data_IF_088389533051
#
_entry.id   IF_088389533051
#
_cell.length_a   1.000
_cell.length_b   1.000
_cell.length_c   1.000
_cell.angle_alpha   90.00
_cell.angle_beta   90.00
_cell.angle_gamma   90.00
#
_symmetry.space_group_name_H-M   'P 1'
#
loop_
_entity.id
_entity.type
_entity.pdbx_description
1 polymer ?
#
# COMPACT_ATOMS: atom_id res chain seq x y z
N UNK A 1 -2.01 -14.91 24.05
CA UNK A 1 -2.04 -13.37 24.48
C UNK A 1 -0.58 -12.85 24.59
N UNK A 2 0.71 -13.61 24.77
CA UNK A 2 2.36 -13.33 25.35
C UNK A 2 2.38 -13.03 23.80
N UNK A 3 2.57 -13.44 22.66
CA UNK A 3 3.07 -13.17 21.13
C UNK A 3 3.06 -11.50 20.42
N UNK A 4 1.99 -11.00 21.72
CA UNK A 4 1.68 -9.40 21.16
C UNK A 4 2.68 -8.37 21.45
N UNK A 5 3.95 -8.61 22.65
CA UNK A 5 4.62 -7.86 23.42
C UNK A 5 5.12 -7.57 22.33
N UNK A 6 6.39 -8.14 21.57
CA UNK A 6 7.21 -7.38 20.39
C UNK A 6 6.89 -7.47 19.50
N UNK A 7 5.90 -7.27 18.40
CA UNK A 7 5.13 -7.14 17.61
C UNK A 7 4.42 -5.72 17.88
N UNK A 8 3.82 -5.66 18.78
CA UNK A 8 2.91 -4.34 19.20
C UNK A 8 3.76 -3.25 19.40
N UNK A 9 4.85 -2.76 19.36
CA UNK A 9 5.30 -1.85 19.50
C UNK A 9 5.37 -1.42 17.69
N UNK A 10 5.31 -1.98 16.50
CA UNK A 10 5.70 -1.98 15.71
C UNK A 10 4.11 -1.88 14.65
N UNK A 11 3.51 -2.45 15.25
CA UNK A 11 1.96 -2.20 14.62
C UNK A 11 0.99 -1.55 15.82
N UNK A 12 1.75 -0.40 16.59
CA UNK A 12 1.09 0.19 17.12
C UNK A 12 1.77 2.11 16.52
N UNK A 13 2.83 2.09 16.00
CA UNK A 13 3.71 2.76 15.18
C UNK A 13 3.06 3.40 14.06
N UNK A 14 2.09 2.51 13.55
CA UNK A 14 1.91 2.74 11.59
C UNK A 14 0.28 2.24 11.65
N UNK A 15 -0.39 3.34 10.83
CA UNK A 15 -2.00 3.10 11.03
C UNK A 15 -2.08 3.51 9.29
N UNK A 16 -2.83 2.72 8.69
CA UNK A 16 -2.97 2.95 7.01
C UNK A 16 -4.10 2.36 6.93
N UNK A 17 -5.51 3.00 6.52
CA UNK A 17 -6.32 3.05 5.76
C UNK A 17 -6.62 3.93 4.74
N UNK A 18 -7.21 2.76 3.54
CA UNK A 18 -7.45 3.10 1.89
C UNK A 18 -8.91 4.40 2.16
N UNK A 19 -8.82 5.45 1.75
CA UNK A 19 -10.22 6.07 1.61
C UNK A 19 -11.08 5.63 0.47
N UNK A 20 -10.58 4.85 -0.14
CA UNK A 20 -11.35 3.87 -1.21
C UNK A 20 -11.52 4.85 -2.39
N UNK A 21 -12.49 6.07 -2.16
CA UNK A 21 -12.51 6.96 -3.22
C UNK A 21 -12.97 8.25 -2.47
N UNK A 22 -12.13 9.54 -2.68
CA UNK A 22 -12.23 11.28 -2.09
C UNK A 22 -14.18 11.68 -2.71
N UNK A 23 -14.34 10.93 -3.91
CA UNK A 23 -15.83 11.39 -4.28
C UNK A 23 -16.47 10.79 -3.59
N UNK A 24 -17.24 11.95 -2.34
CA UNK A 24 -17.95 11.58 -1.07
C UNK A 24 -19.48 10.72 -1.99
N UNK A 25 -20.15 11.50 -2.83
CA UNK A 25 -21.37 10.64 -3.32
C UNK A 25 -20.79 9.20 -3.80
N UNK A 26 -19.66 9.06 -4.57
CA UNK A 26 -19.74 7.58 -4.87
C UNK A 26 -18.76 6.78 -3.55
N UNK A 27 -18.47 7.53 -2.95
CA UNK A 27 -18.27 6.80 -1.48
C UNK A 27 -19.61 6.51 -1.03
N UNK A 28 -20.57 7.13 -0.51
CA UNK A 28 -21.68 6.83 0.12
C UNK A 28 -22.78 5.63 -0.43
N UNK A 29 -22.64 6.20 -1.77
CA UNK A 29 -23.29 5.30 -3.03
C UNK A 29 -22.72 3.58 -2.39
N UNK A 30 -21.18 3.53 -2.52
CA UNK A 30 -20.49 2.23 -2.43
C UNK A 30 -20.74 1.76 -0.52
N UNK A 31 -20.92 2.46 -0.02
CA UNK A 31 -21.25 1.98 1.76
C UNK A 31 -21.90 2.62 2.64
N UNK A 32 -23.30 2.22 1.59
CA UNK A 32 -24.69 2.38 2.98
C UNK A 32 -25.06 2.20 3.96
N UNK A 33 -24.05 1.34 4.43
CA UNK A 33 -24.15 0.52 5.85
C UNK A 33 -22.98 0.21 6.30
N UNK A 34 -23.08 0.12 7.73
CA UNK A 34 -22.02 -0.57 8.37
C UNK A 34 -20.80 0.71 8.48
N UNK A 35 -19.67 -0.32 9.47
CA UNK A 35 -18.99 1.13 10.15
C UNK A 35 -18.08 1.81 9.00
N UNK A 36 -18.02 1.75 7.51
CA UNK A 36 -17.25 2.97 6.56
C UNK A 36 -18.69 3.31 5.59
N UNK A 37 -19.82 3.81 6.29
CA UNK A 37 -21.09 4.63 6.11
C UNK A 37 -20.23 5.90 6.24
N UNK A 38 -20.07 6.84 6.92
CA UNK A 38 -19.16 7.89 7.62
C UNK A 38 -18.36 8.37 6.66
N UNK A 39 -18.88 8.87 5.59
CA UNK A 39 -17.54 9.76 4.60
C UNK A 39 -16.38 10.70 5.85
N UNK A 40 -17.15 11.51 6.66
CA UNK A 40 -16.32 12.32 7.48
C UNK A 40 -15.61 12.02 8.02
N UNK A 41 -16.45 10.61 9.21
CA UNK A 41 -15.34 10.12 9.91
C UNK A 41 -14.13 8.83 9.59
N UNK A 42 -14.64 8.55 7.56
CA UNK A 42 -13.16 7.89 7.53
C UNK A 42 -12.12 8.66 7.36
N UNK A 43 -12.99 9.78 6.04
CA UNK A 43 -11.53 10.81 5.37
C UNK A 43 -10.41 11.24 6.81
N UNK A 44 -11.48 11.32 7.98
CA UNK A 44 -10.84 12.49 8.94
C UNK A 44 -9.81 11.12 10.00
N UNK A 45 -9.66 10.19 9.37
CA UNK A 45 -9.37 8.84 10.15
C UNK A 45 -7.61 8.71 10.85
N UNK A 46 -6.68 9.54 9.72
CA UNK A 46 -4.91 10.12 9.84
C UNK A 46 -5.20 10.74 10.93
N UNK A 47 -6.19 11.73 10.62
CA UNK A 47 -6.07 13.17 11.37
C UNK A 47 -6.27 12.85 12.95
N UNK A 48 -7.39 11.94 13.45
CA UNK A 48 -7.65 11.17 14.90
C UNK A 48 -6.53 10.64 15.15
N UNK A 49 -5.94 9.40 13.73
CA UNK A 49 -4.78 8.43 14.35
C UNK A 49 -3.31 9.40 14.69
N UNK A 50 -3.21 10.32 14.18
CA UNK A 50 -2.20 11.43 14.48
C UNK A 50 -2.22 12.36 15.77
N UNK A 51 -3.59 13.12 15.83
CA UNK A 51 -3.64 13.40 16.97
C UNK A 51 -3.28 12.42 18.73
N UNK A 52 -3.38 11.15 17.89
CA UNK A 52 -3.57 9.91 19.21
C UNK A 52 -1.85 9.58 19.35
N UNK A 53 -1.19 10.07 18.79
CA UNK A 53 0.35 10.38 18.67
C UNK A 53 0.69 9.24 17.62
N UNK A 54 0.22 8.76 16.83
CA UNK A 54 0.82 7.71 16.09
C UNK A 54 1.06 8.61 14.55
N UNK A 55 2.70 8.41 14.59
CA UNK A 55 3.31 9.37 13.17
C UNK A 55 3.50 8.82 12.22
N UNK A 56 3.68 7.28 12.41
CA UNK A 56 3.27 6.78 10.75
C UNK A 56 1.85 6.50 10.39
N UNK A 57 1.62 7.26 9.43
CA UNK A 57 0.17 6.71 8.77
C UNK A 57 0.68 6.41 7.04
N UNK A 58 -0.43 5.76 6.74
CA UNK A 58 -0.68 4.91 5.08
C UNK A 58 -1.61 5.80 4.36
N UNK A 59 -1.73 6.42 3.73
CA UNK A 59 -3.14 6.26 2.55
C UNK A 59 -2.89 6.06 1.22
N UNK A 60 -4.22 5.81 0.51
CA UNK A 60 -4.40 5.38 -0.42
C UNK A 60 -6.02 5.62 -0.82
N UNK A 61 -5.82 4.98 -2.16
CA UNK A 61 -6.71 5.29 -3.19
C UNK A 61 -7.27 3.99 -4.09
N UNK A 62 -8.45 3.56 -4.27
CA UNK A 62 -8.82 2.31 -4.95
C UNK A 62 -9.26 3.03 -6.49
N UNK A 63 -8.48 3.04 -7.58
CA UNK A 63 -8.57 3.82 -8.72
C UNK A 63 -9.75 2.78 -9.55
N UNK A 64 -10.66 3.51 -9.76
CA UNK A 64 -11.60 2.63 -10.71
C UNK A 64 -12.58 2.94 -10.10
N UNK A 65 -12.92 3.19 -9.12
CA UNK A 65 -14.80 3.62 -8.13
C UNK A 65 -14.98 4.88 -9.00
N UNK A 66 -14.00 5.56 -8.93
CA UNK A 66 -14.17 7.36 -9.48
C UNK A 66 -13.87 7.34 -10.38
N UNK A 67 -13.23 8.71 -11.36
CA UNK A 67 -12.37 9.41 -12.17
C UNK A 67 -11.13 9.17 -11.72
N UNK A 68 -10.15 8.71 -11.69
CA UNK A 68 -8.71 8.80 -11.16
C UNK A 68 -8.16 9.97 -11.08
N UNK A 69 -8.96 10.98 -11.86
CA UNK A 69 -8.30 12.95 -12.06
C UNK A 69 -8.46 13.20 -10.44
N UNK A 70 -9.74 12.75 -10.14
CA UNK A 70 -10.42 13.47 -8.91
C UNK A 70 -10.31 13.08 -7.67
N UNK A 71 -9.73 11.01 -7.93
CA UNK A 71 -9.31 10.57 -7.15
C UNK A 71 -7.75 11.06 -6.51
N UNK A 72 -6.97 11.34 -7.24
CA UNK A 72 -5.63 11.32 -7.52
C UNK A 72 -5.20 12.80 -7.34
N UNK A 73 -6.14 13.90 -7.85
CA UNK A 73 -6.14 15.37 -7.15
C UNK A 73 -6.65 15.19 -5.37
N UNK A 74 -7.62 14.41 -4.84
CA UNK A 74 -7.71 14.31 -3.68
C UNK A 74 -6.69 13.91 -2.54
N UNK A 75 -6.11 12.38 -3.42
CA UNK A 75 -4.93 11.73 -2.51
C UNK A 75 -4.07 12.38 -2.28
N UNK A 76 -3.20 13.44 -2.83
CA UNK A 76 -2.44 14.73 -3.18
C UNK A 76 -2.55 15.69 -1.85
N UNK A 77 -4.14 15.75 -2.38
CA UNK A 77 -4.53 16.74 -0.95
C UNK A 77 -4.52 16.40 -0.11
N UNK A 78 -4.51 14.88 0.54
CA UNK A 78 -4.87 14.69 1.71
C UNK A 78 -3.43 14.27 2.49
N UNK A 79 -2.49 14.29 1.48
CA UNK A 79 -1.34 14.37 1.79
C UNK A 79 -0.63 15.47 2.53
N UNK A 80 -0.45 16.55 1.31
CA UNK A 80 -0.61 17.87 1.78
C UNK A 80 -1.18 18.26 2.90
N UNK A 81 -2.27 18.12 3.34
CA UNK A 81 -2.99 18.13 4.48
C UNK A 81 -2.73 17.35 5.75
N UNK A 82 -2.03 16.60 5.75
CA UNK A 82 -1.28 15.46 6.76
C UNK A 82 -0.21 16.78 7.02
N UNK A 83 0.79 16.89 6.26
CA UNK A 83 2.23 17.77 6.13
C UNK A 83 1.68 19.35 6.76
N UNK A 84 0.83 19.53 6.64
CA UNK A 84 0.98 21.25 6.63
C UNK A 84 -0.04 21.03 8.05
N UNK A 85 -1.02 20.02 8.78
CA UNK A 85 -1.42 19.80 10.16
C UNK A 85 -0.63 19.76 11.27
N UNK A 86 0.32 18.65 10.66
CA UNK A 86 0.81 17.75 11.39
C UNK A 86 2.67 17.85 11.54
N UNK A 87 2.81 18.50 10.37
CA UNK A 87 4.43 18.68 10.30
C UNK A 87 5.06 17.32 9.58
N UNK A 88 4.50 16.28 9.28
CA UNK A 88 4.79 15.13 8.33
C UNK A 88 3.70 14.69 7.58
N UNK A 89 3.88 14.47 6.23
CA UNK A 89 3.17 13.58 5.69
C UNK A 89 2.98 12.37 5.54
N UNK A 90 2.61 11.79 4.81
CA UNK A 90 2.43 10.10 5.20
C UNK A 90 3.73 8.96 4.60
N UNK A 91 3.82 8.04 5.59
CA UNK A 91 5.04 7.30 5.70
C UNK A 91 4.91 6.53 4.58
N UNK A 92 3.30 6.48 3.80
CA UNK A 92 3.40 5.21 2.72
C UNK A 92 1.80 5.74 1.99
N UNK A 93 2.03 5.96 0.52
CA UNK A 93 0.94 5.84 -0.11
C UNK A 93 0.86 4.13 -0.88
N UNK A 94 -0.73 3.89 -0.67
CA UNK A 94 -0.85 2.72 -2.29
C UNK A 94 -1.89 3.19 -2.42
N UNK A 95 -1.64 2.75 -3.65
CA UNK A 95 -2.15 3.12 -5.14
C UNK A 95 -2.64 1.38 -5.77
N UNK A 96 -3.78 0.56 -5.06
CA UNK A 96 -4.60 0.16 -5.94
C UNK A 96 -5.26 0.52 -6.56
N UNK A 97 -6.00 -0.73 -7.57
CA UNK A 97 -6.66 -0.26 -8.91
C UNK A 97 -7.80 -1.14 -8.77
N UNK A 98 -8.53 -1.21 -9.52
CA UNK A 98 -9.47 -2.64 -9.98
C UNK A 98 -8.90 -2.97 -11.07
N UNK A 99 -9.06 -4.29 -10.50
CA UNK A 99 -8.46 -5.45 -11.12
C UNK A 99 -9.81 -6.95 -11.12
N UNK A 100 -9.67 -7.57 -12.40
CA UNK A 100 -10.42 -8.46 -12.10
C UNK A 100 -10.71 -9.33 -11.14
N UNK A 101 -11.80 -9.47 -10.54
CA UNK A 101 -11.54 -10.78 -9.71
C UNK A 101 -13.26 -11.80 -10.09
N UNK A 102 -13.32 -13.08 -9.33
CA UNK A 102 -13.88 -14.07 -9.90
C UNK A 102 -15.52 -13.74 -9.90
N UNK A 103 -16.19 -12.54 -9.01
CA UNK A 103 -17.13 -11.52 -9.01
C UNK A 103 -17.77 -10.55 -9.65
N UNK A 104 -16.17 -9.91 -9.93
CA UNK A 104 -16.01 -8.74 -10.14
C UNK A 104 -15.22 -8.41 -11.96
N UNK A 105 -16.52 -7.76 -12.85
CA UNK A 105 -15.44 -7.76 -14.30
C UNK A 105 -15.32 -6.35 -13.90
N UNK A 106 -13.70 -5.97 -15.16
CA UNK A 106 -13.36 -4.52 -15.23
C UNK A 106 -14.47 -3.73 -15.73
N UNK A 107 -15.30 -4.49 -16.82
CA UNK A 107 -16.44 -3.74 -17.85
C UNK A 107 -17.74 -3.02 -16.53
N UNK A 108 -17.97 -3.97 -15.11
CA UNK A 108 -18.79 -2.74 -14.66
C UNK A 108 -18.10 -1.36 -14.35
N UNK A 109 -17.04 -1.40 -14.10
CA UNK A 109 -16.58 -0.31 -13.53
C UNK A 109 -16.21 0.91 -14.95
N UNK A 110 -17.06 1.74 -15.32
CA UNK A 110 -16.33 2.47 -15.85
C UNK A 110 -14.93 3.46 -16.22
N UNK A 111 -14.87 3.50 -14.84
CA UNK A 111 -13.70 4.49 -14.94
C UNK A 111 -12.17 3.86 -14.52
N UNK A 112 -12.03 2.27 -14.57
CA UNK A 112 -10.99 1.10 -14.31
C UNK A 112 -10.06 1.67 -15.34
N UNK A 113 -9.26 1.65 -14.71
CA UNK A 113 -7.58 2.08 -15.52
C UNK A 113 -7.05 0.77 -15.81
N UNK A 114 -6.25 1.30 -16.76
CA UNK A 114 -5.26 0.48 -17.94
C UNK A 114 -4.48 0.58 -17.19
N UNK A 115 -3.65 -0.21 -17.81
CA UNK A 115 -1.85 -0.47 -17.27
C UNK A 115 -0.51 0.80 -17.16
N UNK A 116 -1.39 1.34 -18.23
CA UNK A 116 -0.18 2.46 -19.05
C UNK A 116 -0.68 3.57 -18.00
N UNK A 117 -1.88 3.88 -18.06
CA UNK A 117 -2.43 4.97 -16.88
C UNK A 117 -2.22 4.86 -15.25
N UNK A 118 -2.46 3.65 -15.14
CA UNK A 118 -1.75 3.12 -13.67
C UNK A 118 -0.45 3.50 -14.01
N UNK A 119 0.65 3.17 -14.52
CA UNK A 119 2.20 3.32 -14.36
C UNK A 119 2.40 5.23 -14.53
N UNK A 120 1.66 5.60 -15.48
CA UNK A 120 1.64 7.15 -15.43
C UNK A 120 1.38 7.71 -14.12
N UNK A 121 -0.09 7.44 -13.28
CA UNK A 121 -0.17 7.93 -12.07
C UNK A 121 0.67 7.62 -10.54
N UNK A 122 1.45 6.46 -10.88
CA UNK A 122 2.85 6.30 -10.23
C UNK A 122 3.76 7.02 -10.25
N UNK A 123 4.08 7.37 -11.74
CA UNK A 123 5.60 8.18 -11.66
C UNK A 123 5.11 9.77 -11.61
N UNK A 124 3.92 10.08 -11.84
CA UNK A 124 3.44 11.57 -11.24
C UNK A 124 3.45 11.83 -9.52
N UNK A 125 3.11 10.34 -9.37
CA UNK A 125 2.69 10.20 -7.20
C UNK A 125 3.77 10.67 -6.79
N UNK A 126 5.08 9.69 -7.44
CA UNK A 126 6.34 9.56 -6.99
C UNK A 126 7.07 11.05 -7.05
N UNK A 127 6.83 12.23 -8.17
CA UNK A 127 7.41 12.61 -8.30
C UNK A 127 6.68 13.91 -7.37
N UNK A 128 5.24 13.79 -7.38
CA UNK A 128 4.31 15.04 -6.34
C UNK A 128 4.78 14.58 -5.21
N UNK A 129 5.38 13.84 -4.69
CA UNK A 129 5.32 13.48 -2.80
C UNK A 129 6.74 12.02 -3.03
N UNK A 130 7.82 12.67 -2.77
CA UNK A 130 9.41 12.05 -3.47
C UNK A 130 9.81 11.44 -2.27
N UNK A 131 9.29 12.00 -1.09
CA UNK A 131 9.42 11.59 0.21
C UNK A 131 8.56 10.12 0.77
N UNK A 132 7.65 9.72 0.59
CA UNK A 132 6.37 8.99 1.05
C UNK A 132 7.27 7.35 0.00
N UNK A 133 7.21 6.41 0.99
CA UNK A 133 6.98 5.24 0.38
C UNK A 133 5.77 4.91 -0.38
N UNK A 134 6.18 4.12 -1.52
CA UNK A 134 4.81 4.02 -2.29
C UNK A 134 4.88 2.32 -2.22
N UNK A 135 3.60 1.74 -2.22
CA UNK A 135 3.33 0.28 -2.13
C UNK A 135 2.82 -0.50 -2.95
N UNK A 136 2.92 -1.54 -3.67
CA UNK A 136 2.87 -1.99 -5.11
C UNK A 136 2.40 -3.70 -4.34
N UNK A 137 0.90 -4.28 -4.56
CA UNK A 137 0.03 -5.68 -3.53
C UNK A 137 0.65 -6.13 -4.79
N UNK A 138 0.27 -7.86 -4.96
CA UNK A 138 0.46 -9.32 -5.15
C UNK A 138 -0.53 -9.07 -6.60
N UNK A 139 -1.93 -8.22 -6.55
CA UNK A 139 -2.69 -8.08 -7.00
C UNK A 139 -2.57 -7.34 -8.50
N UNK A 140 -1.18 -7.00 -8.36
CA UNK A 140 -0.63 -6.79 -9.94
C UNK A 140 -0.11 -7.85 -10.50
N UNK A 141 -0.06 -7.95 -11.78
CA UNK A 141 1.14 -8.35 -12.33
C UNK A 141 2.42 -8.44 -12.48
N UNK A 142 3.19 -9.41 -12.86
CA UNK A 142 5.09 -9.09 -12.52
C UNK A 142 5.18 -8.00 -13.71
N UNK A 143 4.93 -8.39 -14.77
CA UNK A 143 4.79 -6.93 -15.79
C UNK A 143 5.02 -6.13 -15.16
N UNK A 144 3.58 -5.02 -14.41
CA UNK A 144 3.16 -4.16 -14.20
C UNK A 144 4.07 -3.76 -12.96
N UNK A 145 4.26 -4.71 -12.08
CA UNK A 145 4.97 -4.55 -10.77
C UNK A 145 6.61 -4.08 -11.31
N UNK A 146 7.33 -4.95 -12.16
CA UNK A 146 8.37 -4.19 -12.76
C UNK A 146 8.45 -3.17 -13.29
N UNK A 147 7.80 -2.47 -14.06
CA UNK A 147 7.18 -1.42 -14.34
C UNK A 147 7.71 0.25 -13.87
N UNK A 148 6.85 -0.44 -12.62
CA UNK A 148 6.39 0.48 -11.36
C UNK A 148 7.51 0.72 -10.59
N UNK A 149 8.18 -0.03 -10.37
CA UNK A 149 9.35 -0.48 -9.57
C UNK A 149 10.24 0.32 -10.01
N UNK A 150 10.80 0.30 -11.78
CA UNK A 150 11.28 1.67 -12.28
C UNK A 150 10.63 2.92 -12.10
N UNK A 151 9.45 2.82 -11.72
CA UNK A 151 8.70 4.46 -11.76
C UNK A 151 8.60 4.73 -9.99
N UNK A 152 9.39 4.44 -9.27
CA UNK A 152 10.11 4.66 -7.88
C UNK A 152 8.72 3.89 -6.77
N UNK A 153 8.49 2.96 -7.77
CA UNK A 153 7.67 2.04 -5.98
C UNK A 153 8.38 1.54 -5.10
N UNK A 154 8.37 1.60 -3.94
CA UNK A 154 9.86 1.28 -3.34
C UNK A 154 9.41 0.25 -1.89
N UNK A 155 7.84 0.24 -2.11
CA UNK A 155 7.54 -1.36 -1.12
C UNK A 155 6.61 -1.90 -1.85
N UNK A 156 7.06 -3.30 -1.59
CA UNK A 156 6.70 -4.72 -2.45
C UNK A 156 5.96 -5.77 -1.76
N UNK A 157 4.83 -5.99 -1.95
CA UNK A 157 4.11 -6.79 -1.31
C UNK A 157 4.88 -8.61 -1.71
N UNK A 158 5.35 -9.51 -1.62
CA UNK A 158 5.41 -11.09 -1.68
C UNK A 158 4.58 -12.18 -0.92
N UNK A 159 4.38 -13.14 -2.00
CA UNK A 159 4.04 -13.97 -0.78
C UNK A 159 2.85 -14.22 -0.70
N UNK A 160 1.77 -13.19 -0.47
CA UNK A 160 0.78 -13.14 -0.07
C UNK A 160 -0.66 -13.91 -0.23
N UNK A 161 -0.97 -14.41 0.74
CA UNK A 161 -2.20 -14.97 0.92
C UNK A 161 -3.20 -14.57 1.38
N UNK A 162 -4.53 -14.63 0.36
CA UNK A 162 -5.97 -13.96 0.66
C UNK A 162 -6.96 -14.79 1.70
N UNK A 163 -7.10 -16.02 1.23
CA UNK A 163 -7.68 -17.14 1.68
C UNK A 163 -7.77 -16.78 3.60
N UNK A 164 -8.88 -17.10 4.28
CA UNK A 164 -9.09 -17.41 5.45
C UNK A 164 -7.98 -18.43 5.51
N UNK A 165 -6.66 -18.80 7.00
CA UNK A 165 -5.73 -19.30 7.49
C UNK A 165 -4.59 -19.62 6.20
N UNK A 166 -4.94 -19.45 4.86
CA UNK A 166 -3.99 -19.44 4.37
C UNK A 166 -1.85 -19.55 4.17
N UNK A 167 -1.99 -18.78 5.54
CA UNK A 167 -0.38 -18.75 6.05
C UNK A 167 -0.40 -19.74 6.96
N UNK A 168 -1.35 -20.20 7.26
CA UNK A 168 -0.86 -21.35 8.51
C UNK A 168 -1.02 -22.98 7.50
N UNK A 169 -1.47 -23.08 6.15
CA UNK A 169 -1.27 -23.93 5.62
C UNK A 169 -1.32 -24.04 4.14
N UNK A 170 0.48 -24.37 3.86
CA UNK A 170 1.10 -24.18 3.01
C UNK A 170 0.87 -24.63 1.41
N UNK A 171 -0.25 -25.46 1.18
CA UNK A 171 -0.61 -26.34 0.56
C UNK A 171 -2.29 -26.27 0.05
N UNK A 172 -2.99 -25.44 0.99
CA UNK A 172 -4.58 -25.17 0.83
C UNK A 172 -4.67 -24.60 -0.70
N UNK A 173 -4.98 -25.01 -1.66
CA UNK A 173 -5.36 -24.74 -2.64
C UNK A 173 -7.05 -23.85 -2.18
N UNK A 174 -6.40 -23.00 -2.98
CA UNK A 174 -7.67 -21.98 -2.99
C UNK A 174 -8.88 -22.48 -3.21
N UNK A 175 -9.76 -22.55 -2.33
CA UNK A 175 -11.24 -22.87 -2.41
C UNK A 175 -11.92 -21.71 -1.79
N UNK A 176 -12.74 -21.10 -2.88
CA UNK A 176 -13.44 -20.37 -2.96
C UNK A 176 -13.89 -19.32 -1.49
N UNK A 177 -12.88 -18.75 -0.68
CA UNK A 177 -12.44 -18.08 0.11
C UNK A 177 -12.01 -16.62 0.04
N UNK A 178 -11.04 -16.50 -0.86
CA UNK A 178 -10.36 -15.89 -1.21
C UNK A 178 -11.21 -14.43 -1.02
N UNK A 179 -10.22 -13.45 -0.44
CA UNK A 179 -11.14 -12.31 -0.35
C UNK A 179 -10.60 -11.29 -1.81
N UNK A 180 -9.53 -11.45 -2.60
CA UNK A 180 -8.67 -10.57 -3.75
C UNK A 180 -8.36 -11.40 -4.69
N UNK A 181 -8.31 -11.98 -5.70
CA UNK A 181 -7.71 -12.50 -6.82
C UNK A 181 -5.88 -11.81 -6.87
N UNK A 182 -5.19 -12.71 -6.60
CA UNK A 182 -3.15 -12.51 -6.72
C UNK A 182 -3.06 -12.74 -7.95
N UNK A 183 -2.94 -11.97 -8.64
CA UNK A 183 -1.65 -11.75 -10.13
C UNK A 183 -0.54 -12.41 -9.80
N UNK A 184 0.22 -12.76 -8.73
CA UNK A 184 1.47 -12.96 -8.77
C UNK A 184 1.32 -13.59 -7.09
N UNK A 185 1.87 -15.08 -7.39
CA UNK A 185 1.82 -16.19 -6.97
C UNK A 185 2.88 -16.62 -6.14
N UNK A 186 4.12 -15.97 -6.68
CA UNK A 186 5.22 -16.51 -6.03
C UNK A 186 5.43 -15.99 -4.66
N UNK A 187 6.49 -17.08 -4.25
CA UNK A 187 7.02 -17.33 -2.76
C UNK A 187 7.57 -16.00 -2.33
N UNK A 188 8.05 -15.73 -1.64
CA UNK A 188 8.60 -14.82 -0.84
C UNK A 188 10.00 -14.87 -1.34
N UNK A 189 11.19 -15.94 -1.29
CA UNK A 189 12.00 -16.14 -1.44
C UNK A 189 12.35 -15.91 -3.28
N UNK A 190 11.41 -16.14 -3.91
CA UNK A 190 11.28 -15.97 -5.34
C UNK A 190 10.72 -14.60 -5.93
N UNK A 191 10.33 -13.86 -5.22
CA UNK A 191 10.24 -12.53 -5.53
C UNK A 191 11.39 -11.48 -4.88
N UNK A 192 12.40 -12.22 -3.72
CA UNK A 192 13.16 -11.70 -3.37
C UNK A 192 14.53 -11.69 -4.10
N UNK A 193 14.36 -13.00 -4.75
CA UNK A 193 15.41 -13.14 -6.19
C UNK A 193 15.57 -12.51 -7.45
N UNK A 194 13.88 -12.42 -7.77
CA UNK A 194 13.51 -11.34 -8.83
C UNK A 194 13.85 -10.05 -8.53
N UNK A 195 13.85 -9.94 -7.15
CA UNK A 195 14.19 -8.03 -7.21
C UNK A 195 15.90 -8.20 -7.40
N UNK A 196 16.48 -8.88 -6.88
CA UNK A 196 18.34 -9.39 -6.94
C UNK A 196 18.61 -8.83 -8.91
N UNK A 197 17.96 -9.96 -9.35
CA UNK A 197 18.04 -10.03 -10.38
C UNK A 197 17.55 -8.84 -11.58
N UNK A 198 16.59 -7.86 -10.95
CA UNK A 198 16.52 -6.43 -11.43
C UNK A 198 17.31 -5.40 -10.85
N UNK A 199 18.29 -5.84 -9.83
CA UNK A 199 19.57 -4.60 -9.43
C UNK A 199 18.84 -4.11 -8.13
N UNK A 200 17.95 -4.63 -7.61
CA UNK A 200 17.05 -4.06 -6.35
C UNK A 200 17.57 -5.01 -5.36
N UNK A 201 17.88 -4.45 -3.90
CA UNK A 201 18.40 -4.80 -2.77
C UNK A 201 17.56 -4.92 -2.04
N UNK A 202 16.44 -5.84 -1.86
CA UNK A 202 15.63 -5.77 -0.82
C UNK A 202 15.85 -5.69 0.60
N UNK A 203 14.82 -4.95 1.35
CA UNK A 203 14.83 -4.60 2.86
C UNK A 203 13.74 -5.32 3.37
N UNK A 204 13.51 -6.06 4.64
CA UNK A 204 12.41 -6.58 5.14
C UNK A 204 12.08 -5.15 6.31
N UNK A 205 12.60 -4.19 6.02
CA UNK A 205 12.27 -3.18 7.32
C UNK A 205 11.94 -1.60 6.39
N UNK A 206 10.88 -1.52 6.83
CA UNK A 206 10.05 -0.12 6.45
C UNK A 206 11.22 1.17 6.89
N UNK A 207 10.77 2.16 6.39
CA UNK A 207 11.51 3.57 6.91
C UNK A 207 10.81 3.83 8.49
N UNK A 208 11.57 4.25 9.03
CA UNK A 208 10.68 4.58 10.47
C UNK A 208 11.00 5.78 10.74
N UNK A 209 9.94 6.73 11.14
CA UNK A 209 10.55 8.08 11.33
C UNK A 209 10.66 8.82 12.76
N UNK A 210 9.99 7.40 13.89
CA UNK A 210 10.20 7.87 14.79
C UNK A 210 11.84 7.59 15.15
N UNK A 211 12.39 6.73 14.80
CA UNK A 211 13.54 6.46 14.96
C UNK A 211 14.62 7.03 14.02
N UNK A 212 14.05 7.52 13.10
CA UNK A 212 14.94 8.81 12.54
C UNK A 212 15.68 7.85 11.40
N UNK A 213 14.32 6.85 10.89
CA UNK A 213 15.65 5.67 9.67
C UNK A 213 14.19 5.99 8.79
N UNK A 214 15.03 7.16 7.88
CA UNK A 214 14.27 7.75 6.28
C UNK A 214 15.73 8.28 5.89
N UNK A 215 15.34 8.37 4.40
CA UNK A 215 17.00 8.91 3.42
C UNK A 215 17.96 7.75 3.78
N UNK A 216 19.11 9.18 3.87
CA UNK A 216 20.33 8.64 4.05
C UNK A 216 20.55 7.33 4.92
N UNK A 217 20.21 7.79 6.07
CA UNK A 217 20.47 7.50 7.32
C UNK A 217 19.54 5.81 7.40
N UNK A 218 18.12 5.32 6.81
CA UNK A 218 17.56 4.20 6.21
C UNK A 218 18.41 3.67 5.68
N UNK A 219 18.83 3.98 4.81
CA UNK A 219 20.14 3.11 3.35
C UNK A 219 21.31 2.73 4.58
N UNK A 220 21.95 3.56 5.29
CA UNK A 220 23.22 3.21 6.25
C UNK A 220 22.65 2.30 6.80
N UNK A 221 21.51 1.83 7.68
CA UNK A 221 21.22 1.01 8.32
C UNK A 221 20.94 -0.15 7.86
N UNK A 222 20.16 -0.12 6.43
CA UNK A 222 19.88 -1.46 5.46
C UNK A 222 21.47 -1.86 4.96
N UNK A 223 22.43 -0.95 5.26
CA UNK A 223 23.84 -1.88 4.52
C UNK A 223 24.38 -2.55 5.64
N UNK A 224 24.60 -1.82 7.07
CA UNK A 224 24.50 -2.28 8.29
C UNK A 224 24.37 -3.69 8.33
N UNK A 225 23.03 -3.81 8.11
CA UNK A 225 22.44 -5.63 8.43
C UNK A 225 22.49 -6.33 7.21
N UNK A 226 22.88 -5.92 6.02
CA UNK A 226 23.39 -6.83 4.83
C UNK A 226 24.48 -7.88 5.26
N UNK A 227 25.96 -6.59 5.79
CA UNK A 227 26.76 -7.05 6.40
C UNK A 227 27.12 -7.91 7.15
N UNK A 228 26.09 -8.31 8.21
CA UNK A 228 25.82 -9.15 9.16
C UNK A 228 25.37 -10.32 8.51
N UNK A 229 25.10 -10.32 7.14
CA UNK A 229 24.80 -11.58 7.08
C UNK A 229 25.65 -12.49 6.03
N UNK A 230 26.80 -11.76 6.04
CA UNK A 230 27.47 -11.84 5.06
C UNK A 230 29.05 -13.06 6.13
N UNK A 231 29.19 -12.71 7.19
CA UNK A 231 29.92 -13.25 8.18
C UNK A 231 29.13 -14.33 8.89
#
# INVERSE_FOLDING_TARGET
>A
SECLVGSEMCIRDSYILFQETYSKEHYEALHPTGPKSNYAYHTEAMDRAMEGGIDDVGIGVLFGLNTYRYDFVGLLMHAEHLEAAFGVGPHTISVPRICPADDISTEDFPDAISDEMFCRIVAVARIAVPYTGMIISTRESEAVRRQVLELGVSQISGGSRTSVGGYAVPEAKEEDSSQFDVSDWRTLDEVVSWLLDLGHIPSFCTACYRKGRTGDRFMSVSYTHLRAHET
#
